data_IF_204144064393
#
_entry.id   IF_204144064393
#
_cell.length_a   1.000
_cell.length_b   1.000
_cell.length_c   1.000
_cell.angle_alpha   90.00
_cell.angle_beta   90.00
_cell.angle_gamma   90.00
#
_symmetry.space_group_name_H-M   'P 1'
#
loop_
_entity.id
_entity.type
_entity.pdbx_description
1 polymer ?
#
# COMPACT_ATOMS: atom_id res chain seq x y z
N UNK A 1 -15.58 -6.77 18.31
CA UNK A 1 -14.18 -6.04 19.08
C UNK A 1 -13.42 -5.92 17.61
N UNK A 2 -12.99 -4.71 17.22
CA UNK A 2 -11.76 -4.37 16.20
C UNK A 2 -11.08 -4.43 16.73
N UNK A 3 -9.71 -5.18 16.75
CA UNK A 3 -8.48 -5.82 16.93
C UNK A 3 -7.49 -5.22 15.81
N UNK A 4 -7.19 -3.39 16.62
CA UNK A 4 -6.50 -2.65 15.52
C UNK A 4 -4.87 -3.06 16.26
N UNK A 5 -4.17 -4.04 15.11
CA UNK A 5 -3.20 -4.57 15.26
C UNK A 5 -1.73 -3.69 15.00
N UNK A 6 -1.45 -2.67 15.84
CA UNK A 6 -0.51 -1.67 16.15
C UNK A 6 0.67 -2.37 15.32
N UNK A 7 1.20 -2.13 14.07
CA UNK A 7 2.52 -2.20 13.64
C UNK A 7 3.36 -1.73 13.56
N UNK A 8 5.19 -2.16 14.30
CA UNK A 8 5.66 -0.56 14.40
C UNK A 8 5.86 -0.15 13.02
N UNK A 9 6.40 1.12 13.17
CA UNK A 9 5.88 2.16 12.18
C UNK A 9 6.91 2.68 11.12
N UNK A 10 7.40 0.95 10.61
CA UNK A 10 8.52 1.09 9.58
C UNK A 10 9.93 -0.31 10.02
N UNK A 11 9.71 -0.64 8.53
CA UNK A 11 11.30 -1.73 8.72
C UNK A 11 10.81 -2.71 8.54
N UNK A 12 11.85 -4.00 9.10
CA UNK A 12 12.00 -4.90 8.89
C UNK A 12 11.19 -5.93 8.94
N UNK A 13 9.89 -6.82 9.04
CA UNK A 13 9.36 -7.83 9.62
C UNK A 13 8.96 -9.02 9.33
N UNK A 14 8.45 -10.15 9.91
CA UNK A 14 8.81 -11.30 9.20
C UNK A 14 7.67 -11.70 8.72
N UNK A 15 7.52 -12.93 8.07
CA UNK A 15 6.10 -12.70 6.90
C UNK A 15 4.87 -13.10 7.65
N UNK A 16 4.46 -13.55 9.01
CA UNK A 16 3.26 -13.31 9.35
C UNK A 16 3.18 -11.96 9.66
N UNK A 17 3.71 -10.84 9.87
CA UNK A 17 3.25 -9.89 9.92
C UNK A 17 3.32 -9.00 8.46
N UNK A 18 3.95 -9.55 7.17
CA UNK A 18 3.76 -8.92 6.19
C UNK A 18 2.66 -10.12 5.12
N UNK A 19 1.98 -10.67 5.77
CA UNK A 19 1.15 -11.12 5.48
C UNK A 19 0.05 -10.90 5.31
N UNK A 20 -0.15 -10.39 7.27
CA UNK A 20 -1.20 -9.65 7.76
C UNK A 20 -1.67 -8.19 7.29
N UNK A 21 -0.17 -7.46 6.80
CA UNK A 21 -0.50 -6.51 5.81
C UNK A 21 -1.04 -6.70 4.34
N UNK A 22 -0.99 -7.60 4.24
CA UNK A 22 -1.57 -8.24 2.44
C UNK A 22 -3.15 -8.57 2.75
N UNK A 23 -3.55 -8.45 4.08
CA UNK A 23 -4.81 -9.16 4.51
C UNK A 23 -5.27 -10.90 4.48
N UNK A 24 -3.78 -11.40 4.29
CA UNK A 24 -3.76 -12.98 3.90
C UNK A 24 -2.98 -13.70 5.07
N UNK A 25 -3.50 -15.09 5.35
CA UNK A 25 -2.70 -15.78 6.55
C UNK A 25 -1.28 -16.41 5.65
N UNK A 26 -0.39 -16.63 6.78
CA UNK A 26 0.64 -16.42 6.53
C UNK A 26 1.02 -17.76 5.83
N UNK A 27 0.43 -18.81 5.96
CA UNK A 27 0.39 -19.91 4.59
C UNK A 27 0.03 -19.60 2.87
N UNK A 28 -1.22 -18.46 2.76
CA UNK A 28 -1.72 -17.91 2.08
C UNK A 28 -0.77 -17.19 0.84
N UNK A 29 0.23 -16.63 1.98
CA UNK A 29 1.05 -15.13 1.70
C UNK A 29 2.13 -16.51 1.18
N UNK A 30 2.94 -17.34 1.37
CA UNK A 30 4.12 -18.19 1.12
C UNK A 30 3.38 -18.59 0.22
N UNK A 31 2.19 -19.17 -0.30
CA UNK A 31 1.65 -19.90 -1.51
C UNK A 31 1.56 -18.77 -2.33
N UNK A 32 1.31 -17.27 -2.33
CA UNK A 32 1.53 -16.42 -3.49
C UNK A 32 2.71 -15.79 -3.37
N UNK A 33 3.06 -15.98 -2.88
CA UNK A 33 4.79 -15.36 -2.68
C UNK A 33 5.59 -15.20 -4.02
N UNK A 34 5.67 -16.70 -4.67
CA UNK A 34 6.42 -17.30 -6.23
C UNK A 34 5.53 -15.86 -7.25
N UNK A 35 3.91 -16.04 -7.32
CA UNK A 35 3.51 -15.37 -8.38
C UNK A 35 3.81 -13.28 -7.70
N UNK A 36 3.47 -13.15 -6.22
CA UNK A 36 4.03 -12.04 -5.59
C UNK A 36 5.50 -11.62 -6.74
N UNK A 37 6.33 -12.30 -5.99
CA UNK A 37 7.68 -12.18 -6.42
C UNK A 37 8.17 -12.17 -8.17
N UNK A 38 7.16 -12.58 -8.98
CA UNK A 38 7.31 -12.21 -10.33
C UNK A 38 6.88 -10.68 -10.91
N UNK A 39 5.90 -10.14 -10.09
CA UNK A 39 5.45 -8.94 -10.00
C UNK A 39 5.91 -8.15 -9.54
N UNK A 40 7.23 -8.49 -9.41
CA UNK A 40 7.94 -7.41 -8.61
C UNK A 40 7.68 -7.11 -7.25
N UNK A 41 7.28 -7.63 -6.44
CA UNK A 41 7.00 -7.51 -5.04
C UNK A 41 8.09 -7.86 -4.17
N UNK A 42 8.59 -7.25 -3.55
CA UNK A 42 9.82 -6.92 -2.63
C UNK A 42 10.32 -8.33 -2.10
N UNK A 43 11.89 -8.33 -2.12
CA UNK A 43 12.41 -10.12 -1.46
C UNK A 43 12.15 -9.33 -0.16
N UNK A 44 12.20 -11.07 0.60
CA UNK A 44 12.78 -10.75 1.76
C UNK A 44 14.21 -10.41 2.13
N UNK A 45 15.09 -10.25 3.03
CA UNK A 45 16.15 -10.20 3.60
C UNK A 45 17.08 -11.15 3.28
N UNK A 46 18.13 -11.84 2.90
CA UNK A 46 18.63 -12.80 2.79
C UNK A 46 19.17 -13.35 4.22
N UNK A 47 19.50 -12.34 5.35
CA UNK A 47 20.11 -12.59 6.39
C UNK A 47 18.57 -13.31 6.98
N UNK A 48 18.35 -11.80 7.13
CA UNK A 48 17.30 -12.20 8.26
C UNK A 48 16.03 -13.08 8.09
N UNK A 49 15.81 -12.93 6.81
CA UNK A 49 14.20 -13.78 6.45
C UNK A 49 13.07 -12.79 6.25
N UNK A 50 13.61 -11.95 6.69
CA UNK A 50 12.04 -10.81 7.41
C UNK A 50 11.69 -9.77 6.00
N UNK A 51 10.41 -9.19 5.64
CA UNK A 51 10.31 -8.39 4.66
C UNK A 51 9.98 -6.97 4.94
N UNK A 52 10.68 -5.93 4.24
CA UNK A 52 10.38 -4.61 4.72
C UNK A 52 9.00 -4.24 4.44
N UNK A 53 8.43 -3.60 5.37
CA UNK A 53 7.17 -3.01 4.82
C UNK A 53 6.89 -1.88 4.61
N UNK A 54 7.79 -0.78 4.31
CA UNK A 54 7.81 0.21 3.39
C UNK A 54 7.93 -0.31 2.17
N UNK A 55 8.87 -1.16 1.44
CA UNK A 55 8.56 -1.88 0.35
C UNK A 55 7.57 -2.63 -0.01
N UNK A 56 6.85 -3.28 0.81
CA UNK A 56 5.72 -3.42 0.40
C UNK A 56 4.65 -2.60 0.21
N UNK A 57 4.53 -1.55 0.93
CA UNK A 57 3.59 -0.46 1.00
C UNK A 57 3.47 0.30 -0.58
N UNK A 58 5.18 0.58 -0.92
CA UNK A 58 5.39 1.20 -2.16
C UNK A 58 4.89 0.40 -2.91
N UNK A 59 5.37 -0.69 -3.44
CA UNK A 59 4.86 -1.96 -4.65
C UNK A 59 3.35 -1.44 -4.41
N UNK A 60 2.43 -1.86 -3.49
CA UNK A 60 1.47 -1.75 -3.05
C UNK A 60 0.71 -0.30 -3.99
N UNK A 61 1.60 0.97 -3.61
CA UNK A 61 1.29 2.18 -4.42
C UNK A 61 1.36 2.34 -5.43
N UNK A 62 2.40 1.73 -6.28
CA UNK A 62 3.41 1.97 -7.61
C UNK A 62 2.11 0.76 -8.37
N UNK A 63 1.73 -0.14 -7.57
CA UNK A 63 0.49 -1.38 -8.82
C UNK A 63 -0.79 -0.50 -8.70
N UNK A 64 -0.89 0.39 -7.51
CA UNK A 64 -2.35 1.06 -7.81
C UNK A 64 -2.65 2.56 -8.37
N UNK A 65 -1.47 3.46 -9.07
CA UNK A 65 -0.90 4.33 -9.28
C UNK A 65 -2.04 5.25 -10.77
N UNK A 66 -2.38 3.93 -11.17
CA UNK A 66 -3.55 4.24 -12.33
C UNK A 66 -5.00 4.71 -11.49
N UNK A 67 -5.27 4.24 -10.01
CA UNK A 67 -6.35 4.60 -9.76
C UNK A 67 -6.74 5.78 -8.78
N UNK A 68 -5.50 6.08 -8.47
CA UNK A 68 -5.26 7.77 -7.58
C UNK A 68 -5.04 8.72 -8.48
N UNK A 69 -5.64 9.51 -9.30
CA UNK A 69 -5.15 10.47 -10.50
C UNK A 69 -4.32 11.46 -9.18
N UNK A 70 -3.48 12.01 -10.27
CA UNK A 70 -2.26 12.63 -9.88
C UNK A 70 -2.64 13.58 -8.19
N UNK A 71 -1.98 13.36 -6.63
CA UNK A 71 -2.57 14.01 -5.80
C UNK A 71 -2.90 15.28 -6.52
N UNK A 72 -4.49 16.35 -6.36
CA UNK A 72 -4.78 17.38 -6.49
C UNK A 72 -4.70 18.06 -5.39
N UNK A 73 -3.83 19.72 -6.10
CA UNK A 73 -3.52 20.42 -4.62
C UNK A 73 -5.52 20.90 -4.72
N UNK A 74 -5.67 20.63 -3.46
CA UNK A 74 -6.96 21.00 -2.43
C UNK A 74 -7.40 22.48 -3.42
N UNK A 75 -6.61 23.44 -3.12
CA UNK A 75 -6.86 24.82 -3.45
C UNK A 75 -7.53 25.01 -4.86
N UNK A 76 -6.60 24.54 -6.07
CA UNK A 76 -6.97 24.55 -7.60
C UNK A 76 -8.39 23.34 -7.46
N UNK A 77 -8.59 22.43 -6.89
CA UNK A 77 -10.49 22.34 -7.21
C UNK A 77 -11.15 23.17 -6.43
N UNK A 78 -11.13 23.72 -5.40
CA UNK A 78 -11.77 24.61 -4.42
C UNK A 78 -12.48 25.79 -5.50
N UNK A 79 -10.97 26.51 -5.76
CA UNK A 79 -11.48 27.58 -6.97
C UNK A 79 -12.13 27.70 -8.58
N UNK A 80 -11.65 25.93 -8.55
CA UNK A 80 -12.13 25.58 -9.77
C UNK A 80 -14.06 25.27 -9.61
N UNK A 81 -14.45 24.54 -8.43
CA UNK A 81 -15.77 24.27 -8.39
C UNK A 81 -16.54 25.41 -8.12
N UNK A 82 -15.82 26.51 -7.71
CA UNK A 82 -16.80 28.07 -6.91
C UNK A 82 -16.67 28.85 -8.17
N UNK A 83 -15.61 28.65 -9.03
CA UNK A 83 -16.04 29.50 -10.47
C UNK A 83 -16.63 28.48 -11.34
N UNK A 84 -17.20 27.04 -11.40
CA UNK A 84 -18.15 26.58 -12.14
C UNK A 84 -19.25 27.07 -11.45
N UNK A 85 -19.71 27.09 -10.39
CA UNK A 85 -21.40 27.64 -9.53
C UNK A 85 -21.52 28.76 -10.12
N UNK A 86 -20.51 29.68 -10.36
CA UNK A 86 -20.76 31.36 -10.66
C UNK A 86 -21.63 31.36 -11.46
N UNK A 87 -21.07 30.56 -13.21
CA UNK A 87 -21.71 30.16 -13.57
C UNK A 87 -23.08 30.46 -14.44
N UNK A 88 -23.72 29.52 -13.13
CA UNK A 88 -25.00 28.98 -13.19
C UNK A 88 -25.75 30.13 -12.73
N UNK A 89 -25.47 30.99 -12.79
CA UNK A 89 -26.85 31.97 -11.89
C UNK A 89 -26.71 33.66 -13.30
#
# INVERSE_FOLDING_TARGET
MTMRFRLPPGGDVPSTTAARRMGLTETEFLHALPSLLTRGFPRADPTTGNFDIDAIDEWRRRRHEHSYGAPQDARKVVASRIASAAWAR
#
